data_IF_685905408891
#
_entry.id   IF_685905408891
#
_cell.length_a   1.000
_cell.length_b   1.000
_cell.length_c   1.000
_cell.angle_alpha   90.00
_cell.angle_beta   90.00
_cell.angle_gamma   90.00
#
_symmetry.space_group_name_H-M   'P 1'
#
loop_
_entity.id
_entity.type
_entity.pdbx_description
1 polymer ?
#
# COMPACT_ATOMS: atom_id res chain seq x y z
N UNK A 1 -7.62 20.35 -4.98
CA UNK A 1 -8.54 19.82 -5.96
C UNK A 1 -9.15 20.36 -6.21
N UNK A 2 -10.34 20.74 -5.54
CA UNK A 2 -11.61 21.52 -5.75
C UNK A 2 -11.12 22.71 -6.72
N UNK A 3 -10.36 23.81 -6.47
CA UNK A 3 -9.66 24.97 -7.23
C UNK A 3 -8.93 24.65 -8.48
N UNK A 4 -8.36 23.34 -8.41
CA UNK A 4 -7.94 23.11 -9.80
C UNK A 4 -9.10 22.28 -11.17
N UNK A 5 -10.36 21.91 -10.10
CA UNK A 5 -10.47 21.00 -10.84
C UNK A 5 -12.18 22.30 -11.77
N UNK A 6 -12.09 23.77 -11.10
CA UNK A 6 -13.19 24.80 -11.26
C UNK A 6 -12.11 25.78 -12.26
N UNK A 7 -11.01 25.34 -13.30
CA UNK A 7 -10.12 26.14 -13.83
C UNK A 7 -10.70 25.45 -15.17
N UNK A 8 -11.09 26.46 -16.05
CA UNK A 8 -11.94 25.65 -17.70
C UNK A 8 -10.36 25.22 -18.27
N UNK A 9 -9.58 25.41 -17.71
CA UNK A 9 -8.11 25.18 -18.82
C UNK A 9 -7.94 23.81 -18.86
N UNK A 10 -8.32 23.36 -17.61
CA UNK A 10 -7.70 21.37 -17.83
C UNK A 10 -8.67 20.23 -18.57
N UNK A 11 -8.51 19.40 -19.29
CA UNK A 11 -8.91 18.37 -19.64
C UNK A 11 -10.83 18.05 -19.05
N UNK A 12 -10.42 18.24 -17.96
CA UNK A 12 -11.66 17.62 -16.87
C UNK A 12 -12.07 18.72 -15.77
N UNK A 13 -12.91 19.18 -15.98
CA UNK A 13 -13.49 20.71 -15.40
C UNK A 13 -15.19 20.54 -14.56
N UNK A 14 -15.54 20.94 -13.94
CA UNK A 14 -16.50 20.92 -12.86
C UNK A 14 -17.45 22.27 -13.40
N UNK A 15 -18.29 22.30 -14.33
CA UNK A 15 -19.35 23.17 -14.98
C UNK A 15 -20.25 23.96 -13.80
N UNK A 16 -20.94 23.00 -12.97
CA UNK A 16 -21.93 22.94 -12.46
C UNK A 16 -22.06 22.42 -10.68
N UNK A 17 -21.31 22.92 -9.74
CA UNK A 17 -20.93 22.26 -8.55
C UNK A 17 -22.26 21.76 -7.72
N UNK A 18 -23.12 22.50 -8.09
CA UNK A 18 -24.52 22.68 -7.55
C UNK A 18 -25.63 21.77 -8.23
N UNK A 19 -25.70 21.54 -9.00
CA UNK A 19 -26.36 20.60 -10.22
C UNK A 19 -26.39 19.17 -10.18
N UNK A 20 -26.14 18.50 -8.99
CA UNK A 20 -26.27 17.31 -8.60
C UNK A 20 -26.95 16.15 -9.14
N UNK A 21 -27.22 15.46 -10.29
CA UNK A 21 -28.14 14.60 -10.57
C UNK A 21 -27.44 13.14 -10.08
N UNK A 22 -28.41 12.49 -8.77
CA UNK A 22 -27.61 11.09 -8.30
C UNK A 22 -27.85 10.34 -9.97
N UNK A 23 -27.19 9.59 -10.61
CA UNK A 23 -27.11 8.53 -11.28
C UNK A 23 -27.11 7.34 -10.28
N UNK A 24 -28.05 6.50 -10.25
CA UNK A 24 -28.38 5.21 -9.65
C UNK A 24 -27.52 4.47 -9.81
N UNK A 25 -27.88 4.29 -11.32
CA UNK A 25 -27.16 3.35 -12.44
C UNK A 25 -25.51 3.44 -11.81
N UNK A 26 -25.07 4.66 -11.94
CA UNK A 26 -23.99 4.51 -11.85
C UNK A 26 -23.59 4.24 -10.25
N UNK A 27 -23.82 4.53 -9.56
CA UNK A 27 -23.90 4.40 -8.24
C UNK A 27 -23.73 2.90 -7.80
N UNK A 28 -24.83 2.31 -8.98
CA UNK A 28 -25.15 0.82 -7.78
C UNK A 28 -23.90 -0.06 -8.58
N UNK A 29 -23.12 0.24 -9.83
CA UNK A 29 -21.88 0.18 -10.42
C UNK A 29 -20.87 0.58 -9.58
N UNK A 30 -20.89 1.45 -8.87
CA UNK A 30 -19.65 1.80 -8.30
C UNK A 30 -19.53 0.46 -6.94
N UNK A 31 -20.98 0.87 -6.44
CA UNK A 31 -21.35 -0.10 -5.37
C UNK A 31 -21.05 -1.48 -5.45
N UNK A 32 -21.06 -2.21 -6.26
CA UNK A 32 -21.06 -3.46 -6.65
C UNK A 32 -19.73 -3.76 -6.31
N UNK A 33 -18.72 -2.85 -7.02
CA UNK A 33 -17.24 -3.16 -6.88
C UNK A 33 -16.38 -2.92 -5.57
N UNK A 34 -17.09 -1.63 -5.03
CA UNK A 34 -16.39 -0.78 -3.70
C UNK A 34 -17.14 -1.77 -2.92
N UNK A 35 -18.15 -2.75 -2.08
CA UNK A 35 -18.51 -3.55 -1.33
C UNK A 35 -17.93 -4.81 -0.82
N UNK A 36 -17.38 -4.99 -1.88
CA UNK A 36 -16.37 -6.24 -1.70
C UNK A 36 -15.01 -6.00 -1.42
N UNK A 37 -14.44 -4.98 -1.83
CA UNK A 37 -13.48 -4.13 -1.52
C UNK A 37 -13.36 -3.61 -0.57
N UNK A 38 -14.34 -2.94 0.47
CA UNK A 38 -14.37 -2.35 1.83
C UNK A 38 -14.43 -3.86 2.36
N UNK A 39 -15.56 -4.80 2.40
CA UNK A 39 -15.32 -5.77 3.55
C UNK A 39 -14.13 -6.76 3.60
N UNK A 40 -13.36 -6.63 2.08
CA UNK A 40 -12.02 -7.26 2.14
C UNK A 40 -11.02 -6.68 3.03
N UNK A 41 -11.01 -5.09 2.82
CA UNK A 41 -10.17 -3.97 3.70
C UNK A 41 -10.43 -4.09 5.24
N UNK A 42 -11.68 -4.68 5.32
CA UNK A 42 -12.37 -4.66 6.73
C UNK A 42 -11.99 -5.50 7.95
N UNK A 43 -11.96 -6.99 6.92
CA UNK A 43 -11.54 -8.16 7.33
C UNK A 43 -9.86 -8.29 7.68
N UNK A 44 -8.83 -7.59 6.86
CA UNK A 44 -8.15 -7.61 6.40
C UNK A 44 -7.27 -6.62 8.13
N UNK A 45 -7.88 -5.64 8.29
CA UNK A 45 -8.00 -4.11 9.40
C UNK A 45 -8.58 -5.45 11.08
N UNK A 46 -9.57 -6.07 10.72
CA UNK A 46 -10.09 -6.81 11.74
C UNK A 46 -8.33 -7.80 11.93
N UNK A 47 -7.95 -8.60 11.47
CA UNK A 47 -7.30 -9.46 11.36
C UNK A 47 -5.90 -8.59 12.22
N UNK A 48 -5.82 -7.77 11.73
CA UNK A 48 -4.51 -6.98 12.25
C UNK A 48 -4.80 -6.91 13.93
N UNK A 49 -5.70 -5.88 14.12
CA UNK A 49 -6.63 -5.59 15.41
C UNK A 49 -6.52 -6.69 16.34
N UNK A 50 -6.65 -7.82 15.97
CA UNK A 50 -6.75 -9.26 16.75
C UNK A 50 -5.14 -10.10 16.88
N UNK A 51 -4.51 -9.52 16.17
CA UNK A 51 -3.26 -9.64 15.97
C UNK A 51 -2.48 -8.77 16.99
N UNK A 52 -2.65 -7.66 17.11
CA UNK A 52 -1.86 -6.79 18.12
C UNK A 52 -2.80 -7.06 19.59
N UNK A 53 -4.14 -7.36 19.49
CA UNK A 53 -4.54 -7.83 21.10
C UNK A 53 -4.12 -9.10 21.54
N UNK A 54 -3.51 -10.11 21.04
CA UNK A 54 -2.52 -11.15 21.42
C UNK A 54 -1.49 -11.17 21.95
N UNK A 55 -0.67 -10.06 21.03
CA UNK A 55 0.68 -9.40 21.24
C UNK A 55 0.65 -8.70 22.60
N UNK A 56 -0.44 -8.30 22.39
CA UNK A 56 -0.46 -7.41 24.12
C UNK A 56 -0.38 -8.24 25.02
N UNK A 57 -0.72 -9.52 25.30
CA UNK A 57 -0.55 -10.39 26.60
C UNK A 57 0.53 -11.07 26.53
N UNK A 58 1.66 -11.13 25.51
CA UNK A 58 2.96 -10.72 25.63
C UNK A 58 3.55 -10.42 26.99
N UNK A 59 3.06 -8.98 27.12
CA UNK A 59 4.41 -7.57 27.26
C UNK A 59 4.26 -7.09 26.71
N UNK A 60 5.18 -5.75 27.39
CA UNK A 60 5.44 -4.47 26.67
C UNK A 60 6.74 -4.16 25.72
N UNK A 61 7.73 -4.89 26.08
CA UNK A 61 8.82 -5.37 24.93
C UNK A 61 8.30 -6.00 23.83
N UNK A 62 7.60 -6.55 23.14
CA UNK A 62 6.78 -7.29 22.20
C UNK A 62 5.99 -6.46 21.47
N UNK A 63 5.00 -5.26 22.20
CA UNK A 63 4.26 -4.01 21.73
C UNK A 63 5.42 -3.77 21.19
N UNK A 64 6.25 -3.23 21.85
CA UNK A 64 7.50 -1.95 21.34
C UNK A 64 7.90 -2.09 19.86
N UNK A 65 8.38 -3.87 20.20
CA UNK A 65 8.80 -4.50 18.95
C UNK A 65 7.88 -4.43 17.73
N UNK A 66 6.77 -5.06 18.21
CA UNK A 66 5.75 -4.99 16.62
C UNK A 66 5.35 -3.88 16.57
N UNK A 67 5.60 -2.41 17.02
CA UNK A 67 5.02 -1.54 16.53
C UNK A 67 6.14 -1.12 15.92
N UNK A 68 7.36 -0.96 16.30
CA UNK A 68 8.93 -0.71 15.39
C UNK A 68 8.83 -0.86 14.06
N UNK A 69 8.66 -2.38 14.24
CA UNK A 69 8.59 -3.62 12.80
C UNK A 69 7.11 -3.35 12.08
N UNK A 70 6.44 -2.56 11.99
CA UNK A 70 5.27 -2.53 11.64
C UNK A 70 5.67 -0.69 10.83
N UNK A 71 6.00 0.00 11.84
CA UNK A 71 6.27 1.24 10.79
C UNK A 71 7.29 1.21 9.88
N UNK A 72 8.55 0.04 10.15
CA UNK A 72 9.44 -0.20 9.04
C UNK A 72 8.61 -0.97 7.91
N UNK A 73 8.03 -1.88 8.38
CA UNK A 73 7.34 -2.82 7.09
C UNK A 73 6.53 -1.70 6.25
N UNK A 74 5.90 -0.40 7.07
CA UNK A 74 4.98 0.39 6.30
C UNK A 74 6.18 1.12 5.25
N UNK A 75 7.33 1.52 5.40
CA UNK A 75 7.66 2.10 4.56
C UNK A 75 8.64 1.62 3.33
N UNK A 76 8.99 0.21 3.40
CA UNK A 76 9.05 -0.93 2.38
C UNK A 76 7.80 -1.24 1.87
N UNK A 77 6.86 -1.11 1.91
CA UNK A 77 5.40 -1.27 1.26
C UNK A 77 5.19 -0.04 0.41
N UNK A 78 5.42 1.55 1.06
CA UNK A 78 5.08 2.42 0.62
C UNK A 78 5.22 2.43 -1.19
N UNK A 79 6.11 2.29 -1.56
CA UNK A 79 6.89 2.13 -3.46
C UNK A 79 5.96 1.06 -3.88
N UNK A 80 5.34 0.04 -3.52
CA UNK A 80 4.60 -1.06 -3.41
C UNK A 80 3.23 -0.56 -3.87
N UNK A 81 2.76 0.26 -2.84
CA UNK A 81 1.44 0.77 -2.72
C UNK A 81 1.23 1.94 -3.94
N UNK A 82 2.27 2.48 -4.18
CA UNK A 82 1.96 3.46 -5.02
C UNK A 82 2.44 3.20 -6.50
N UNK A 83 2.80 2.33 -6.74
CA UNK A 83 2.95 1.40 -8.14
C UNK A 83 1.62 0.58 -8.59
N UNK A 84 0.66 0.23 -7.26
CA UNK A 84 -0.26 -0.33 -7.43
C UNK A 84 -1.26 1.26 -8.18
N UNK A 85 -1.47 2.41 -7.10
CA UNK A 85 -2.22 3.38 -7.55
C UNK A 85 -1.99 3.34 -9.14
N UNK A 86 -0.96 3.93 -9.32
CA UNK A 86 -0.10 4.20 -10.96
C UNK A 86 -0.78 3.16 -11.77
N UNK A 87 -0.74 1.72 -11.76
CA UNK A 87 -0.91 0.76 -12.46
C UNK A 87 -2.22 0.53 -13.06
N UNK A 88 -3.05 0.86 -11.65
CA UNK A 88 -4.73 1.46 -12.02
C UNK A 88 -4.89 2.22 -12.97
N UNK A 89 -4.67 3.20 -12.61
CA UNK A 89 -4.47 4.48 -13.73
C UNK A 89 -4.00 4.13 -14.88
N UNK A 90 -2.74 3.79 -15.23
CA UNK A 90 -2.30 2.84 -16.66
C UNK A 90 -3.21 2.19 -17.43
N UNK A 91 -3.78 1.17 -16.89
CA UNK A 91 -4.41 0.21 -17.05
C UNK A 91 -5.93 0.83 -17.59
N UNK A 92 -5.99 1.28 -16.99
CA UNK A 92 -7.59 1.85 -17.19
C UNK A 92 -7.93 2.98 -18.41
N UNK A 93 -6.62 3.61 -18.56
CA UNK A 93 -6.43 4.48 -19.83
C UNK A 93 -6.37 3.81 -21.25
N UNK A 94 -5.73 2.68 -21.31
CA UNK A 94 -5.33 1.59 -21.94
C UNK A 94 -6.32 0.60 -22.45
N UNK A 95 -7.05 0.30 -21.45
CA UNK A 95 -8.45 -0.55 -21.44
C UNK A 95 -9.40 0.36 -22.05
N UNK A 96 -9.71 1.59 -21.49
CA UNK A 96 -10.54 2.88 -22.15
C UNK A 96 -10.28 2.80 -23.58
N UNK A 97 -8.90 2.78 -23.89
CA UNK A 97 -8.55 2.93 -25.37
C UNK A 97 -9.04 2.22 -26.21
N UNK A 98 -8.85 0.77 -25.60
CA UNK A 98 -9.16 -0.77 -26.36
C UNK A 98 -7.67 -1.28 -26.65
N UNK A 99 -6.48 -0.74 -26.41
CA UNK A 99 -5.71 -1.30 -26.71
C UNK A 99 -4.90 -2.36 -25.73
N UNK A 100 -5.20 -3.58 -25.94
CA UNK A 100 -4.96 -4.49 -24.73
C UNK A 100 -3.71 -5.18 -24.69
N UNK A 101 -2.70 -4.91 -26.07
CA UNK A 101 -0.95 -4.83 -26.16
C UNK A 101 -0.71 -4.32 -24.90
N UNK A 102 -0.85 -2.46 -24.78
CA UNK A 102 -0.18 -1.66 -24.35
C UNK A 102 -0.86 -2.48 -22.85
N UNK A 103 -1.47 -2.77 -22.45
CA UNK A 103 -1.90 -3.01 -21.60
C UNK A 103 -1.12 -4.32 -20.51
N UNK A 104 -0.85 -5.23 -21.58
CA UNK A 104 0.55 -6.12 -21.19
C UNK A 104 1.72 -6.05 -21.63
N UNK A 105 2.43 -5.01 -22.37
CA UNK A 105 3.40 -4.20 -21.80
C UNK A 105 3.44 -3.71 -20.69
N UNK A 106 2.31 -2.32 -20.06
CA UNK A 106 2.76 -1.46 -19.22
C UNK A 106 2.91 -1.99 -18.15
N UNK A 107 1.81 -3.78 -17.78
CA UNK A 107 1.82 -4.22 -16.93
C UNK A 107 3.36 -4.90 -16.43
N UNK A 108 3.94 -5.72 -17.08
CA UNK A 108 4.82 -6.22 -17.08
C UNK A 108 5.96 -5.33 -16.67
N UNK A 109 5.99 -4.11 -17.09
CA UNK A 109 6.90 -2.91 -17.48
C UNK A 109 7.29 -2.31 -15.92
N UNK A 110 5.68 -1.84 -15.49
CA UNK A 110 5.34 -1.70 -14.38
C UNK A 110 5.92 -2.63 -12.83
N UNK A 111 5.13 -4.19 -13.09
CA UNK A 111 5.66 -4.91 -12.62
C UNK A 111 7.40 -5.06 -12.02
N UNK A 112 8.31 -5.07 -13.15
CA UNK A 112 9.53 -4.92 -13.53
C UNK A 112 9.89 -3.85 -12.33
N UNK A 113 9.45 -2.95 -12.67
CA UNK A 113 9.68 -1.68 -12.19
C UNK A 113 9.84 -1.16 -10.72
N UNK A 114 8.46 -2.16 -10.25
CA UNK A 114 7.86 -2.22 -8.78
C UNK A 114 9.10 -2.96 -8.22
N UNK A 115 9.46 -3.87 -8.22
CA UNK A 115 10.34 -5.33 -7.97
C UNK A 115 11.55 -4.72 -7.71
N UNK A 116 11.92 -3.89 -8.81
CA UNK A 116 13.47 -3.53 -8.57
C UNK A 116 14.05 -2.38 -7.46
N UNK A 117 12.17 -1.52 -7.42
CA UNK A 117 12.42 -0.34 -6.50
C UNK A 117 12.54 -1.16 -4.67
N UNK A 118 11.52 -1.77 -5.00
CA UNK A 118 11.28 -2.47 -3.40
C UNK A 118 12.29 -3.33 -3.32
N UNK A 119 13.35 -4.00 -4.05
CA UNK A 119 14.44 -4.66 -3.76
C UNK A 119 15.21 -4.02 -3.24
N UNK A 120 15.20 -3.02 -3.93
CA UNK A 120 16.34 -1.76 -2.99
C UNK A 120 16.49 -0.95 -2.02
N UNK A 121 15.00 -0.73 -1.80
CA UNK A 121 14.51 0.12 -0.44
C UNK A 121 14.95 -1.25 0.44
N UNK A 122 14.46 -1.96 0.43
CA UNK A 122 14.64 -3.23 1.46
C UNK A 122 15.70 -3.68 1.56
N UNK A 123 16.61 -3.52 0.83
CA UNK A 123 18.32 -3.42 1.12
C UNK A 123 18.35 -2.78 1.63
N UNK A 124 18.23 -1.35 1.57
CA UNK A 124 18.65 -0.42 1.96
C UNK A 124 18.51 -0.16 3.22
N UNK A 125 16.85 -0.52 3.96
CA UNK A 125 16.44 -0.45 4.83
C UNK A 125 16.85 -1.70 6.18
N UNK A 126 17.24 -2.46 5.22
CA UNK A 126 18.30 -3.63 6.08
C UNK A 126 19.37 -3.19 6.46
N UNK A 127 20.52 -2.65 6.19
CA UNK A 127 21.82 -1.78 6.16
C UNK A 127 21.34 -0.55 7.04
N UNK A 128 20.63 -0.04 6.94
CA UNK A 128 20.46 0.95 7.94
C UNK A 128 19.72 0.80 9.22
N UNK A 129 19.13 -0.71 8.89
CA UNK A 129 18.68 -1.33 10.51
C UNK A 129 19.18 -1.09 11.77
N UNK A 130 20.28 -1.10 12.12
CA UNK A 130 20.96 -0.61 13.25
C UNK A 130 21.16 0.27 13.77
N UNK A 131 20.74 1.27 12.92
CA UNK A 131 20.89 2.89 12.93
C UNK A 131 19.67 3.06 13.68
N UNK A 132 18.63 2.96 12.59
CA UNK A 132 17.38 3.48 12.57
C UNK A 132 17.00 2.54 14.17
N UNK A 133 16.78 1.18 14.72
CA UNK A 133 16.62 0.84 15.81
C UNK A 133 17.90 1.27 17.14
N UNK A 134 19.11 1.77 17.05
CA UNK A 134 19.39 2.54 17.73
C UNK A 134 18.51 3.93 18.36
N UNK A 135 18.12 4.48 17.42
CA UNK A 135 17.62 5.91 17.63
C UNK A 135 16.12 5.87 18.68
N UNK A 136 15.39 4.31 18.11
CA UNK A 136 14.27 4.05 18.81
C UNK A 136 15.01 4.02 20.34
N UNK A 137 15.67 3.82 20.96
CA UNK A 137 15.88 3.72 21.85
C UNK A 137 15.63 2.41 22.82
N UNK A 138 15.59 0.92 22.25
CA UNK A 138 14.57 0.02 22.44
C UNK A 138 15.34 -1.19 23.71
N UNK A 139 14.45 -1.18 24.31
CA UNK A 139 15.37 -2.31 25.17
C UNK A 139 15.83 -3.45 24.74
N UNK A 140 16.81 -4.11 24.98
CA UNK A 140 17.84 -4.77 24.39
C UNK A 140 16.97 -6.59 23.86
N UNK A 141 15.74 -6.49 25.09
CA UNK A 141 14.82 -7.30 24.43
C UNK A 141 14.04 -6.97 23.52
N UNK A 142 13.05 -6.11 23.28
CA UNK A 142 12.46 -5.22 22.13
C UNK A 142 13.32 -5.48 20.84
N UNK A 143 14.82 -5.03 20.86
CA UNK A 143 15.50 -5.00 20.16
C UNK A 143 15.71 -6.35 19.16
N UNK A 144 15.73 -7.31 19.86
CA UNK A 144 16.14 -8.86 19.32
C UNK A 144 14.73 -9.28 18.59
N UNK A 145 13.87 -8.77 19.55
CA UNK A 145 11.96 -9.08 18.59
C UNK A 145 12.31 -8.78 17.53
N UNK A 146 12.76 -7.36 17.18
CA UNK A 146 12.20 -6.32 16.30
C UNK A 146 12.79 -6.56 15.00
N UNK A 147 14.66 -7.18 15.27
CA UNK A 147 15.36 -7.66 14.51
C UNK A 147 14.56 -8.82 13.82
N UNK A 148 14.28 -10.23 14.44
CA UNK A 148 13.79 -11.23 14.34
C UNK A 148 12.34 -11.20 13.37
N UNK A 149 11.41 -10.06 13.78
CA UNK A 149 10.11 -9.61 12.83
C UNK A 149 10.52 -9.32 11.70
N UNK A 150 11.69 -8.47 11.55
CA UNK A 150 11.88 -7.58 10.16
C UNK A 150 12.47 -8.55 9.20
N UNK A 151 13.76 -9.58 9.64
CA UNK A 151 13.92 -10.28 9.30
C UNK A 151 12.80 -11.40 8.27
N UNK A 152 12.07 -11.89 9.20
CA UNK A 152 10.95 -12.78 8.56
C UNK A 152 9.84 -11.91 7.81
N UNK A 153 9.64 -10.54 7.79
CA UNK A 153 8.90 -9.97 7.52
C UNK A 153 9.26 -9.68 5.76
N UNK A 154 10.61 -8.91 5.89
CA UNK A 154 11.36 -8.32 5.09
C UNK A 154 11.74 -9.72 3.84
N UNK A 155 12.36 -11.10 4.40
CA UNK A 155 12.99 -12.04 3.93
C UNK A 155 12.14 -12.86 3.59
N UNK A 156 10.68 -12.51 3.80
CA UNK A 156 9.48 -13.69 2.90
C UNK A 156 8.74 -12.22 1.53
N UNK A 157 8.75 -10.85 2.22
CA UNK A 157 8.21 -10.42 1.53
C UNK A 157 8.97 -9.75 0.55
N UNK A 158 10.16 -9.71 0.10
CA UNK A 158 11.32 -9.61 -0.86
C UNK A 158 10.51 -10.02 -2.09
N UNK A 159 10.07 -11.11 -1.94
CA UNK A 159 9.23 -12.22 -3.41
C UNK A 159 7.80 -12.12 -3.54
N UNK A 160 7.07 -12.10 -2.02
CA UNK A 160 5.67 -12.11 -2.37
C UNK A 160 4.91 -10.56 -2.34
N UNK A 161 5.51 -9.05 -1.91
CA UNK A 161 5.01 -8.18 -1.83
C UNK A 161 4.52 -8.01 -3.15
N UNK A 162 5.53 -7.60 -3.80
CA UNK A 162 5.57 -6.76 -5.33
C UNK A 162 4.75 -7.62 -6.16
N UNK A 163 4.26 -8.61 -5.90
CA UNK A 163 2.90 -9.50 -6.47
C UNK A 163 1.82 -8.95 -5.97
N UNK A 164 1.52 -8.75 -4.65
CA UNK A 164 0.38 -8.75 -3.96
C UNK A 164 -0.12 -7.03 -3.87
N UNK A 165 0.78 -5.98 -4.86
CA UNK A 165 0.48 -4.70 -5.05
C UNK A 165 0.05 -4.67 -6.51
N UNK A 166 0.52 -5.71 -7.89
CA UNK A 166 0.47 -5.43 -8.68
C UNK A 166 -0.59 -6.09 -9.86
#
# INVERSE_FOLDING_TARGET
VLVLLHRKHYAIYIEKLLHFKLDLKMMKRILAIGIPSSLENSFFQLGRVLLVSMISGFGTAQIAANAVANNLDNFGILPGQAMGLALITVIGQCVGAGDYDQVRYYLKKLMKITYVIMWVLNIVLFAALPLILKAYNLSDEAYNYTVILICIHNGCALFLWPASFT
#
